data_IF_867119337938
#
_entry.id   IF_867119337938
#
_cell.length_a   1.000
_cell.length_b   1.000
_cell.length_c   1.000
_cell.angle_alpha   90.00
_cell.angle_beta   90.00
_cell.angle_gamma   90.00
#
_symmetry.space_group_name_H-M   'P 1'
#
loop_
_entity.id
_entity.type
_entity.pdbx_description
1 polymer ?
#
# COMPACT_ATOMS: atom_id res chain seq x y z
N UNK A 1 -11.25 -18.70 -33.55
CA UNK A 1 -10.03 -18.63 -33.50
C UNK A 1 -9.74 -19.65 -32.40
N UNK A 2 -8.98 -20.76 -33.01
CA UNK A 2 -8.97 -22.03 -32.50
C UNK A 2 -8.49 -22.01 -31.16
N UNK A 3 -8.82 -22.17 -29.71
CA UNK A 3 -7.67 -21.83 -28.79
C UNK A 3 -7.65 -23.59 -28.64
N UNK A 4 -7.72 -24.62 -29.67
CA UNK A 4 -7.17 -26.06 -29.41
C UNK A 4 -6.18 -26.11 -30.14
N UNK A 5 -5.54 -25.21 -30.86
CA UNK A 5 -4.37 -24.82 -31.64
C UNK A 5 -3.08 -24.30 -30.84
N UNK A 6 -4.07 -24.03 -29.64
CA UNK A 6 -1.87 -23.08 -28.66
C UNK A 6 -1.51 -24.02 -28.07
N UNK A 7 -0.06 -23.99 -28.30
CA UNK A 7 0.90 -24.81 -27.87
C UNK A 7 0.83 -24.88 -26.21
N UNK A 8 0.99 -26.43 -25.72
CA UNK A 8 0.35 -26.02 -24.39
C UNK A 8 1.42 -25.48 -23.45
N UNK A 9 2.73 -24.67 -24.22
CA UNK A 9 3.16 -23.47 -23.35
C UNK A 9 2.78 -21.61 -22.99
N UNK A 10 1.52 -21.36 -24.54
CA UNK A 10 1.28 -20.65 -23.94
C UNK A 10 -0.02 -20.74 -23.27
N UNK A 11 -0.55 -21.94 -23.52
CA UNK A 11 -1.94 -22.41 -22.28
C UNK A 11 -1.02 -21.43 -20.92
N UNK A 12 -0.12 -22.45 -20.26
CA UNK A 12 0.90 -22.00 -19.37
C UNK A 12 1.65 -20.39 -19.20
N UNK A 13 1.72 -20.02 -20.02
CA UNK A 13 2.09 -18.46 -20.24
C UNK A 13 1.06 -17.56 -19.80
N UNK A 14 -0.12 -17.85 -20.23
CA UNK A 14 -1.76 -17.18 -20.02
C UNK A 14 -2.00 -17.31 -18.25
N UNK A 15 -1.55 -18.39 -17.84
CA UNK A 15 -2.32 -18.98 -16.39
C UNK A 15 -1.20 -18.48 -15.63
N UNK A 16 0.01 -18.63 -15.82
CA UNK A 16 1.27 -17.95 -14.82
C UNK A 16 0.77 -16.29 -15.22
N UNK A 17 0.87 -15.51 -16.10
CA UNK A 17 0.70 -14.27 -15.65
C UNK A 17 -0.71 -13.70 -15.58
N UNK A 18 -2.08 -14.47 -15.65
CA UNK A 18 -3.41 -14.62 -14.98
C UNK A 18 -3.08 -14.52 -13.51
N UNK A 19 -2.36 -15.35 -13.08
CA UNK A 19 -2.13 -15.54 -11.46
C UNK A 19 -1.26 -14.50 -10.98
N UNK A 20 0.06 -14.16 -11.41
CA UNK A 20 1.15 -13.34 -11.11
C UNK A 20 0.12 -11.64 -11.01
N UNK A 21 -0.99 -11.47 -11.64
CA UNK A 21 -1.63 -10.13 -12.43
C UNK A 21 -2.34 -10.06 -11.00
N UNK A 22 -3.44 -11.19 -10.36
CA UNK A 22 -4.54 -11.17 -9.66
C UNK A 22 -3.85 -11.30 -8.47
N UNK A 23 -2.72 -12.24 -7.87
CA UNK A 23 -1.76 -11.88 -7.02
C UNK A 23 -1.49 -10.49 -6.50
N UNK A 24 -1.00 -9.92 -7.65
CA UNK A 24 -0.17 -8.71 -7.37
C UNK A 24 -1.86 -7.28 -7.38
N UNK A 25 -2.90 -7.67 -7.57
CA UNK A 25 -4.21 -6.61 -7.44
C UNK A 25 -4.64 -7.31 -6.08
N UNK A 26 -4.38 -8.35 -5.53
CA UNK A 26 -5.02 -8.96 -4.13
C UNK A 26 -3.71 -8.17 -2.92
N UNK A 27 -2.89 -8.25 -3.84
CA UNK A 27 -1.57 -7.94 -2.66
C UNK A 27 -1.96 -6.61 -2.52
N UNK A 28 -1.68 -5.76 -3.27
CA UNK A 28 -2.00 -4.32 -3.31
C UNK A 28 -3.15 -3.95 -2.48
N UNK A 29 -4.34 -4.65 -2.69
CA UNK A 29 -5.62 -4.41 -1.98
C UNK A 29 -5.53 -4.57 -0.25
N UNK A 30 -4.55 -5.85 -0.32
CA UNK A 30 -4.72 -6.46 1.32
C UNK A 30 -3.53 -5.53 2.02
N UNK A 31 -2.64 -4.88 1.30
CA UNK A 31 -1.39 -4.10 2.40
C UNK A 31 -2.09 -2.85 2.94
N UNK A 32 -2.99 -2.62 2.15
CA UNK A 32 -3.60 -1.25 3.22
C UNK A 32 -4.70 -1.99 4.15
N UNK A 33 -4.90 -3.09 4.31
CA UNK A 33 -6.36 -3.17 5.30
C UNK A 33 -5.58 -3.37 6.77
N UNK A 34 -4.17 -3.40 7.28
CA UNK A 34 -3.17 -3.50 8.31
C UNK A 34 -3.82 -2.53 9.19
N UNK A 35 -4.49 -2.42 10.16
CA UNK A 35 -4.74 -1.96 11.28
C UNK A 35 -4.97 -0.22 11.40
N UNK A 36 -6.79 -0.31 11.22
CA UNK A 36 -7.21 1.29 11.51
C UNK A 36 -7.73 0.96 12.98
N UNK A 37 -7.83 0.40 13.67
CA UNK A 37 -8.74 0.64 15.14
C UNK A 37 -7.99 0.70 16.43
N UNK A 38 -6.65 0.97 16.23
CA UNK A 38 -5.86 1.16 17.92
C UNK A 38 -5.10 2.60 17.27
N UNK A 39 -4.77 3.25 16.04
CA UNK A 39 -4.24 4.46 16.55
C UNK A 39 -5.19 5.51 16.15
N UNK A 40 -5.41 6.08 16.90
CA UNK A 40 -5.46 7.56 17.17
C UNK A 40 -3.84 8.48 16.39
N UNK A 41 -3.45 8.03 15.09
CA UNK A 41 -2.73 8.36 14.23
C UNK A 41 -2.74 8.61 12.41
N UNK A 42 -2.00 9.80 12.12
CA UNK A 42 -1.82 10.34 11.00
C UNK A 42 -2.53 8.70 9.89
N UNK A 43 -3.66 9.12 9.00
CA UNK A 43 -3.99 8.63 8.09
C UNK A 43 -3.25 7.38 7.27
N UNK A 44 -2.78 6.69 6.97
CA UNK A 44 -2.02 5.55 6.45
C UNK A 44 -2.21 5.65 5.22
N UNK A 45 -2.26 5.67 4.13
CA UNK A 45 -2.56 5.37 3.17
C UNK A 45 -2.15 4.45 2.49
N UNK A 46 -2.33 3.32 1.72
CA UNK A 46 -2.14 1.81 0.79
C UNK A 46 -1.73 2.59 -0.22
N UNK A 47 -0.60 2.24 -0.70
CA UNK A 47 0.70 1.17 -0.50
C UNK A 47 1.51 1.94 0.44
N UNK A 48 2.00 3.29 -0.06
CA UNK A 48 2.69 3.79 0.38
C UNK A 48 2.87 4.57 1.78
N UNK A 49 2.31 4.14 2.94
CA UNK A 49 1.75 4.81 4.08
C UNK A 49 2.06 5.90 3.94
N UNK A 50 2.32 6.30 5.21
CA UNK A 50 2.62 8.13 5.86
C UNK A 50 3.99 8.45 4.35
N UNK A 51 4.66 7.57 3.99
CA UNK A 51 5.88 8.35 3.72
C UNK A 51 5.88 9.07 2.61
N UNK A 52 4.52 9.54 1.86
CA UNK A 52 4.30 10.51 1.15
C UNK A 52 3.64 11.55 1.73
N UNK A 53 3.52 11.72 2.81
CA UNK A 53 3.18 12.79 3.44
C UNK A 53 3.84 13.45 4.17
N UNK A 54 5.03 12.91 4.67
CA UNK A 54 6.02 13.58 5.14
C UNK A 54 6.74 14.69 4.27
N UNK A 55 6.93 15.97 4.23
CA UNK A 55 7.44 16.89 3.55
C UNK A 55 8.74 17.13 3.81
N UNK A 56 9.34 17.47 2.14
CA UNK A 56 10.62 17.35 2.03
C UNK A 56 11.14 18.40 3.12
N UNK A 57 10.70 19.64 2.98
CA UNK A 57 11.12 20.52 4.02
C UNK A 57 10.41 20.84 5.40
N UNK A 58 10.40 21.77 6.22
CA UNK A 58 9.41 21.74 7.02
C UNK A 58 8.98 20.70 7.78
N UNK A 59 8.93 19.13 7.88
CA UNK A 59 8.32 18.51 8.73
C UNK A 59 7.86 18.71 9.95
N UNK A 60 8.92 19.47 10.43
CA UNK A 60 8.69 20.40 11.87
C UNK A 60 7.22 20.26 12.00
N UNK A 61 6.95 21.19 11.21
CA UNK A 61 5.49 21.80 11.26
C UNK A 61 4.35 20.58 11.40
N UNK A 62 4.67 19.70 10.66
CA UNK A 62 3.71 18.58 10.27
C UNK A 62 3.72 17.77 11.35
N UNK A 63 4.93 17.48 11.98
CA UNK A 63 5.04 16.85 13.10
C UNK A 63 4.52 16.97 14.54
N UNK A 64 4.73 18.90 14.14
CA UNK A 64 3.73 19.53 15.32
C UNK A 64 2.27 18.88 14.93
N UNK A 65 1.97 19.33 14.32
CA UNK A 65 0.56 19.28 13.81
C UNK A 65 -0.10 17.54 14.44
N UNK A 66 0.55 16.90 14.17
CA UNK A 66 0.34 15.63 14.33
C UNK A 66 0.70 14.73 16.06
N UNK A 67 1.49 15.74 17.04
CA UNK A 67 1.42 15.96 18.45
C UNK A 67 0.09 16.43 19.14
N UNK A 68 -0.16 17.10 18.53
CA UNK A 68 -1.13 18.13 18.54
C UNK A 68 -2.72 17.25 18.70
N UNK A 69 -2.64 16.54 17.45
CA UNK A 69 -4.29 15.64 17.41
C UNK A 69 -3.96 14.09 17.34
N UNK A 70 -2.31 13.92 17.83
CA UNK A 70 -2.74 12.10 18.04
C UNK A 70 -1.79 11.53 19.40
N UNK A 71 -1.27 12.76 20.15
CA UNK A 71 -0.29 12.77 21.28
C UNK A 71 0.73 12.40 20.74
N UNK A 72 1.41 12.15 22.12
CA UNK A 72 3.03 12.42 22.15
C UNK A 72 4.39 11.19 21.22
N UNK A 73 3.49 10.52 20.44
CA UNK A 73 4.21 9.83 19.49
C UNK A 73 4.78 10.35 18.27
N UNK A 74 4.47 12.06 18.26
CA UNK A 74 5.36 12.80 17.31
C UNK A 74 5.98 14.21 18.01
N UNK A 75 6.08 13.95 19.33
CA UNK A 75 6.75 15.16 20.46
C UNK A 75 8.39 14.79 19.71
N UNK A 76 9.01 15.92 19.19
CA UNK A 76 10.57 15.98 19.28
C UNK A 76 11.34 16.11 20.84
N UNK A 77 11.94 14.86 21.04
CA UNK A 77 12.54 15.18 22.34
C UNK A 77 14.01 15.72 22.55
#
# INVERSE_FOLDING_TARGET
>A
MDLLQLAPTHLLAILLSSASAFFLVSYLLHVGNGVSELLAGPPTLPPFRNKLQVPKSDAHFQFSQWDRGYGGLFTFK
#
